data_IF_418139188948
#
_entry.id   IF_418139188948
#
_cell.length_a   1.000
_cell.length_b   1.000
_cell.length_c   1.000
_cell.angle_alpha   90.00
_cell.angle_beta   90.00
_cell.angle_gamma   90.00
#
_symmetry.space_group_name_H-M   'P 1'
#
loop_
_entity.id
_entity.type
_entity.pdbx_description
1 polymer ?
#
# COMPACT_ATOMS: atom_id res chain seq x y z
N UNK A 1 -10.07 -31.22 12.54
CA UNK A 1 -9.74 -29.63 12.53
C UNK A 1 -10.75 -29.59 11.01
N UNK A 2 -11.78 -28.33 11.25
CA UNK A 2 -12.92 -28.47 10.42
C UNK A 2 -12.12 -28.32 9.01
N UNK A 3 -11.51 -28.78 7.69
CA UNK A 3 -11.55 -27.87 6.67
C UNK A 3 -12.17 -27.87 5.76
N UNK A 4 -12.93 -26.92 5.06
CA UNK A 4 -13.51 -26.80 3.70
C UNK A 4 -14.42 -27.50 3.64
N UNK A 5 -13.81 -28.71 2.99
CA UNK A 5 -13.78 -30.23 2.52
C UNK A 5 -15.45 -30.73 3.20
N UNK A 6 -15.17 -30.47 4.69
CA UNK A 6 -16.00 -31.67 5.76
C UNK A 6 -15.09 -32.45 6.41
N UNK A 7 -14.20 -32.80 6.07
CA UNK A 7 -12.94 -33.99 6.04
C UNK A 7 -12.65 -33.68 7.30
N UNK A 8 -12.80 -34.36 8.65
CA UNK A 8 -11.65 -33.90 9.57
C UNK A 8 -10.25 -34.77 9.29
N UNK A 9 -9.34 -33.52 9.21
CA UNK A 9 -8.17 -34.16 8.96
C UNK A 9 -7.09 -33.74 10.34
N UNK A 10 -6.23 -34.86 10.43
CA UNK A 10 -5.42 -34.83 11.78
C UNK A 10 -4.33 -33.29 11.64
N UNK A 11 -3.71 -33.44 12.78
CA UNK A 11 -3.14 -31.97 12.72
C UNK A 11 -1.35 -32.69 12.78
N UNK A 12 -0.59 -32.47 11.91
CA UNK A 12 0.73 -33.56 11.70
C UNK A 12 2.06 -32.45 13.01
N UNK A 13 1.52 -31.22 12.46
CA UNK A 13 2.71 -30.58 13.03
C UNK A 13 1.87 -29.20 13.43
N UNK A 14 1.98 -28.57 14.31
CA UNK A 14 2.16 -26.58 14.59
C UNK A 14 3.43 -26.44 15.09
N UNK A 15 3.65 -25.62 14.19
CA UNK A 15 4.76 -24.79 14.25
C UNK A 15 4.85 -22.99 15.00
N UNK A 16 5.34 -22.04 15.45
CA UNK A 16 5.38 -20.63 15.72
C UNK A 16 6.75 -20.17 15.77
N UNK A 17 6.58 -19.04 15.62
CA UNK A 17 7.81 -18.35 16.05
C UNK A 17 7.47 -16.68 16.26
N UNK A 18 8.27 -16.43 16.71
CA UNK A 18 8.08 -14.39 17.09
C UNK A 18 9.17 -13.76 16.56
N UNK A 19 8.95 -13.18 16.20
CA UNK A 19 10.15 -12.46 15.15
C UNK A 19 9.64 -10.63 15.82
N UNK A 20 10.51 -10.28 15.60
CA UNK A 20 10.82 -8.59 15.66
C UNK A 20 11.01 -8.51 14.06
N UNK A 21 9.83 -7.30 13.90
CA UNK A 21 9.65 -6.92 12.40
C UNK A 21 10.84 -6.24 11.64
N UNK A 22 11.12 -4.95 12.62
CA UNK A 22 12.41 -3.72 12.54
C UNK A 22 12.43 -3.30 10.85
N UNK A 23 10.73 -2.90 10.40
CA UNK A 23 10.62 -2.58 9.26
C UNK A 23 11.00 -3.03 7.95
N UNK A 24 11.02 -4.68 8.30
CA UNK A 24 11.25 -5.21 7.22
C UNK A 24 10.01 -6.01 6.65
N UNK A 25 9.66 -5.68 5.41
CA UNK A 25 8.03 -5.78 5.04
C UNK A 25 8.05 -6.60 4.57
N UNK A 26 8.98 -8.14 4.44
CA UNK A 26 8.80 -9.54 4.62
C UNK A 26 8.75 -10.37 5.88
N UNK A 27 8.67 -9.27 7.02
CA UNK A 27 8.34 -10.51 8.06
C UNK A 27 7.00 -9.49 8.47
N UNK A 28 6.27 -8.44 7.95
CA UNK A 28 5.19 -7.21 8.55
C UNK A 28 3.94 -8.21 8.00
N UNK A 29 2.90 -8.80 8.91
CA UNK A 29 1.58 -9.18 8.60
C UNK A 29 1.18 -8.79 7.29
N UNK A 30 0.21 -9.21 6.73
CA UNK A 30 -0.92 -8.65 6.18
C UNK A 30 -2.04 -8.73 6.59
N UNK A 31 -2.98 -7.62 7.18
CA UNK A 31 -4.24 -7.67 7.87
C UNK A 31 -5.41 -7.32 6.88
N UNK A 32 -6.22 -8.16 7.18
CA UNK A 32 -7.55 -8.72 6.56
C UNK A 32 -8.28 -8.28 7.38
N UNK A 33 -9.03 -7.07 7.19
CA UNK A 33 -10.20 -6.61 7.88
C UNK A 33 -10.95 -7.31 7.68
N UNK A 34 -12.48 -7.26 8.60
CA UNK A 34 -13.41 -8.42 8.47
C UNK A 34 -14.20 -8.01 7.56
N UNK A 35 -14.73 -8.71 6.72
CA UNK A 35 -15.40 -8.73 6.18
C UNK A 35 -15.40 -8.21 4.50
N UNK A 36 -13.64 -8.75 4.13
CA UNK A 36 -13.31 -8.09 3.09
C UNK A 36 -13.65 -9.17 2.38
N UNK A 37 -13.53 -10.21 2.39
CA UNK A 37 -13.87 -11.70 0.78
C UNK A 37 -15.45 -11.29 1.50
N UNK A 38 -16.25 -10.78 1.59
CA UNK A 38 -17.74 -11.15 1.60
C UNK A 38 -18.22 -11.37 3.41
N UNK A 39 -19.17 -10.95 3.83
CA UNK A 39 -19.85 -10.99 4.97
C UNK A 39 -19.61 -12.38 6.08
N UNK A 40 -18.92 -11.84 6.99
CA UNK A 40 -18.21 -12.94 7.88
C UNK A 40 -16.85 -13.49 7.66
N UNK A 41 -15.77 -13.22 6.55
CA UNK A 41 -15.27 -14.01 5.59
C UNK A 41 -13.78 -12.67 5.21
N UNK A 42 -13.07 -11.92 6.60
CA UNK A 42 -13.12 -13.37 8.05
C UNK A 42 -14.18 -12.61 8.94
N UNK A 43 -14.34 -13.27 9.98
CA UNK A 43 -15.38 -12.81 10.92
C UNK A 43 -14.97 -11.93 11.64
N UNK A 44 -13.61 -11.16 12.01
CA UNK A 44 -13.06 -10.76 12.60
C UNK A 44 -11.92 -10.22 12.15
N UNK A 45 -10.77 -8.94 11.82
CA UNK A 45 -9.92 -9.06 11.01
C UNK A 45 -8.69 -9.81 11.33
N UNK A 46 -8.23 -10.57 10.81
CA UNK A 46 -7.14 -11.59 10.88
C UNK A 46 -5.84 -10.86 10.30
N UNK A 47 -4.78 -11.41 10.59
CA UNK A 47 -3.43 -11.24 10.34
C UNK A 47 -2.67 -12.77 9.96
N UNK A 48 -2.02 -12.37 8.86
CA UNK A 48 -1.40 -13.75 8.28
C UNK A 48 -0.09 -13.45 7.76
N UNK A 49 1.10 -14.22 7.46
CA UNK A 49 2.15 -13.80 6.56
C UNK A 49 2.23 -13.44 5.29
N UNK A 50 2.59 -12.15 4.79
CA UNK A 50 2.49 -12.07 3.81
C UNK A 50 2.20 -13.06 2.20
N UNK A 51 2.92 -14.13 2.16
CA UNK A 51 2.64 -15.58 1.49
C UNK A 51 2.13 -16.25 1.42
N UNK A 52 1.07 -15.71 2.85
CA UNK A 52 0.29 -17.01 3.29
C UNK A 52 -1.05 -17.03 2.08
N UNK A 53 -1.69 -17.66 1.65
CA UNK A 53 -2.18 -17.76 0.72
C UNK A 53 -4.16 -18.04 1.23
N UNK A 54 -4.57 -16.97 0.54
CA UNK A 54 -6.16 -17.49 1.28
C UNK A 54 -6.53 -17.99 -0.02
N UNK A 55 -7.85 -18.48 0.12
CA UNK A 55 -8.22 -19.67 -1.34
C UNK A 55 -9.69 -18.68 -1.40
N UNK A 56 -9.64 -18.34 -2.59
CA UNK A 56 -10.95 -17.36 -2.86
C UNK A 56 -11.67 -18.42 -4.38
N UNK A 57 -12.82 -18.31 -4.73
CA UNK A 57 -13.68 -19.02 -5.40
C UNK A 57 -14.03 -17.76 -6.36
N UNK A 58 -13.45 -18.24 -7.69
CA UNK A 58 -13.64 -17.11 -8.62
C UNK A 58 -14.01 -17.81 -10.17
N UNK A 59 -13.20 -18.87 -10.83
CA UNK A 59 -13.30 -19.95 -11.76
C UNK A 59 -12.86 -20.89 -11.42
N UNK A 60 -13.58 -21.76 -9.92
CA UNK A 60 -13.23 -22.66 -8.92
C UNK A 60 -12.47 -22.10 -8.20
N UNK A 61 -12.11 -22.94 -6.97
CA UNK A 61 -11.43 -22.60 -5.68
C UNK A 61 -9.74 -22.35 -6.26
N UNK A 62 -9.13 -21.50 -5.77
CA UNK A 62 -7.36 -21.18 -6.44
C UNK A 62 -6.78 -20.44 -4.99
N UNK A 63 -5.74 -20.56 -4.99
CA UNK A 63 -4.93 -19.80 -3.78
C UNK A 63 -4.01 -18.74 -4.08
N UNK A 64 -4.25 -17.83 -3.61
CA UNK A 64 -3.69 -16.44 -3.97
C UNK A 64 -2.85 -15.49 -2.43
N UNK A 65 -1.56 -15.67 -2.66
CA UNK A 65 -0.96 -15.13 -1.54
C UNK A 65 -1.66 -13.73 -1.14
N UNK A 66 -1.81 -13.27 0.31
CA UNK A 66 -2.26 -12.36 1.01
C UNK A 66 -1.46 -10.49 0.38
N UNK A 67 -0.44 -10.81 0.45
CA UNK A 67 0.18 -10.36 0.01
C UNK A 67 0.12 -9.73 -1.53
N UNK A 68 -0.32 -10.46 -2.18
CA UNK A 68 -0.89 -10.32 -3.81
C UNK A 68 -2.47 -9.61 -3.72
N UNK A 69 -3.22 -9.48 -2.86
CA UNK A 69 -4.22 -8.87 -2.62
C UNK A 69 -4.49 -7.48 -1.65
N UNK A 70 -3.13 -7.34 -1.54
CA UNK A 70 -3.15 -5.77 -0.91
C UNK A 70 -3.99 -5.08 -1.81
N UNK A 71 -5.07 -4.28 -1.23
CA UNK A 71 -5.53 -3.02 -1.70
C UNK A 71 -5.69 -1.83 -1.20
N UNK A 72 -4.64 -1.35 -0.44
CA UNK A 72 -4.56 -0.06 0.70
C UNK A 72 -5.90 0.15 1.25
N UNK A 73 -7.10 -0.56 1.40
CA UNK A 73 -8.34 -0.50 2.24
C UNK A 73 -8.30 -1.61 3.18
N UNK A 74 -9.27 -2.17 2.66
CA UNK A 74 -9.45 -3.80 3.55
C UNK A 74 -8.66 -4.71 3.93
N UNK A 75 -7.51 -4.39 3.12
CA UNK A 75 -6.73 -5.64 2.83
C UNK A 75 -5.23 -4.78 3.02
N UNK A 76 -4.32 -4.98 4.36
CA UNK A 76 -3.23 -4.07 4.09
C UNK A 76 -2.19 -4.60 5.40
N UNK A 77 -1.04 -4.49 4.66
CA UNK A 77 0.33 -4.50 5.37
C UNK A 77 0.55 -3.59 6.47
N UNK A 78 0.45 -4.05 7.82
CA UNK A 78 0.81 -3.77 9.00
C UNK A 78 2.20 -3.40 9.64
N UNK A 79 2.65 -2.42 10.22
CA UNK A 79 3.80 -2.17 10.53
C UNK A 79 3.97 -2.55 12.26
N UNK A 80 4.10 -3.00 12.70
CA UNK A 80 4.52 -3.87 13.84
C UNK A 80 5.82 -4.19 14.52
N UNK A 81 5.93 -4.08 15.27
CA UNK A 81 7.17 -3.79 16.21
C UNK A 81 7.79 -5.60 16.06
N UNK A 82 6.91 -6.33 16.81
CA UNK A 82 7.24 -7.74 16.67
C UNK A 82 5.46 -8.81 16.08
N UNK A 83 5.42 -9.88 15.82
CA UNK A 83 4.52 -10.85 15.31
C UNK A 83 5.14 -12.39 15.91
N UNK A 84 3.83 -13.39 16.03
CA UNK A 84 4.27 -14.10 16.22
C UNK A 84 3.28 -15.04 15.02
N UNK A 85 4.60 -15.87 14.19
CA UNK A 85 3.37 -16.76 12.77
C UNK A 85 3.11 -18.01 13.64
N UNK A 86 2.02 -18.59 13.88
CA UNK A 86 1.29 -19.99 13.55
C UNK A 86 0.94 -20.93 12.66
N UNK A 87 1.84 -21.74 12.07
CA UNK A 87 1.79 -22.76 11.01
C UNK A 87 1.39 -24.06 11.07
N UNK A 88 0.09 -24.34 10.64
CA UNK A 88 -0.85 -25.87 11.04
C UNK A 88 -0.46 -26.65 9.85
N UNK A 89 0.53 -27.93 9.95
CA UNK A 89 0.70 -28.89 9.26
C UNK A 89 -1.01 -30.01 8.96
N UNK A 90 -1.20 -30.79 8.34
CA UNK A 90 -2.30 -31.45 8.36
C UNK A 90 -1.23 -32.64 7.71
N UNK A 91 -2.04 -33.94 7.21
CA UNK A 91 -1.96 -35.22 6.62
C UNK A 91 -1.35 -34.66 5.12
N UNK A 92 -2.23 -34.10 4.36
CA UNK A 92 -1.89 -33.38 3.12
C UNK A 92 -2.19 -31.98 3.51
N UNK A 93 -1.95 -31.44 2.50
CA UNK A 93 -1.77 -29.86 2.20
C UNK A 93 -3.69 -29.89 1.87
N UNK A 94 -4.27 -29.00 2.86
CA UNK A 94 -6.08 -28.64 2.83
C UNK A 94 -6.25 -27.05 2.65
N UNK A 95 -7.15 -27.01 2.87
CA UNK A 95 -7.93 -25.35 3.61
C UNK A 95 -8.65 -25.48 4.49
N UNK A 96 -8.08 -24.27 5.29
CA UNK A 96 -8.39 -24.51 6.64
C UNK A 96 -9.43 -23.01 6.94
N UNK A 97 -10.03 -22.71 7.73
CA UNK A 97 -10.95 -21.51 8.12
C UNK A 97 -10.65 -20.92 9.10
N UNK A 98 -9.76 -19.43 8.43
CA UNK A 98 -9.20 -18.69 9.88
C UNK A 98 -10.34 -17.74 9.71
N UNK A 99 -10.16 -17.62 11.07
CA UNK A 99 -11.70 -16.78 11.36
C UNK A 99 -12.79 -16.84 10.44
N UNK A 100 -12.88 -17.87 9.72
CA UNK A 100 -14.19 -17.83 8.48
C UNK A 100 -13.84 -18.16 7.26
N UNK A 101 -12.58 -17.06 7.37
CA UNK A 101 -11.82 -17.12 5.77
C UNK A 101 -11.41 -18.48 5.38
N UNK A 102 -11.47 -19.29 4.29
CA UNK A 102 -10.53 -20.21 3.46
C UNK A 102 -9.14 -19.60 3.69
N UNK A 103 -8.65 -20.58 4.22
CA UNK A 103 -7.20 -20.04 3.61
C UNK A 103 -6.34 -21.23 4.01
N UNK A 104 -4.92 -21.44 3.32
CA UNK A 104 -4.01 -22.97 3.06
C UNK A 104 -3.53 -23.16 4.75
N UNK A 105 -3.74 -24.46 4.84
CA UNK A 105 -2.59 -25.01 5.96
C UNK A 105 -1.24 -25.14 5.69
N UNK A 106 -0.49 -25.15 6.57
CA UNK A 106 0.89 -25.30 6.52
C UNK A 106 1.16 -26.31 5.48
N UNK A 107 2.03 -25.90 4.06
CA UNK A 107 2.95 -26.49 3.08
C UNK A 107 4.42 -26.79 3.81
N UNK A 108 4.92 -27.62 3.82
CA UNK A 108 6.15 -27.21 3.68
C UNK A 108 7.18 -26.66 2.17
N UNK A 109 8.05 -25.63 2.38
CA UNK A 109 8.51 -25.03 1.17
C UNK A 109 9.65 -25.16 1.09
N UNK A 110 10.45 -25.74 2.60
CA UNK A 110 11.48 -25.80 2.68
C UNK A 110 12.13 -24.26 3.90
N UNK A 111 10.59 -24.29 4.06
CA UNK A 111 10.45 -22.91 5.48
C UNK A 111 10.56 -23.24 6.48
N UNK A 112 10.39 -24.86 6.92
CA UNK A 112 10.20 -25.34 8.13
C UNK A 112 11.21 -24.62 9.48
N UNK A 113 12.73 -24.92 8.95
CA UNK A 113 13.90 -24.15 9.84
C UNK A 113 13.22 -22.82 10.44
N UNK A 114 12.75 -22.16 9.66
CA UNK A 114 11.79 -20.79 10.27
C UNK A 114 11.65 -20.68 11.60
N UNK A 115 10.63 -22.20 12.27
CA UNK A 115 10.31 -21.97 13.30
C UNK A 115 10.69 -22.78 14.19
N UNK A 116 10.25 -22.57 15.48
CA UNK A 116 10.83 -23.21 17.29
C UNK A 116 10.95 -24.38 16.90
N UNK A 117 10.34 -25.17 16.13
CA UNK A 117 9.66 -26.49 16.37
C UNK A 117 10.59 -27.72 15.44
N UNK A 118 11.25 -26.53 14.61
CA UNK A 118 12.43 -27.51 13.59
C UNK A 118 13.64 -27.81 14.40
N UNK A 119 14.33 -28.94 13.82
CA UNK A 119 15.40 -29.66 14.37
C UNK A 119 16.31 -28.55 14.57
N UNK A 120 16.99 -27.79 13.58
CA UNK A 120 17.63 -26.75 13.47
C UNK A 120 16.64 -25.18 13.23
N UNK A 121 16.64 -24.19 13.89
CA UNK A 121 16.31 -22.84 13.63
C UNK A 121 17.02 -22.30 12.94
N UNK A 122 16.51 -21.55 11.54
CA UNK A 122 17.68 -20.58 10.94
C UNK A 122 16.78 -19.37 11.49
N UNK A 123 17.77 -18.45 12.12
CA UNK A 123 17.31 -17.28 12.70
C UNK A 123 17.37 -16.30 11.12
N UNK A 124 17.90 -16.39 10.26
CA UNK A 124 17.78 -15.51 8.79
C UNK A 124 16.56 -15.95 8.03
N UNK A 125 16.61 -17.32 8.14
CA UNK A 125 15.11 -17.93 7.19
C UNK A 125 13.88 -16.94 7.58
N UNK A 126 12.89 -16.88 6.27
CA UNK A 126 11.61 -15.77 6.97
C UNK A 126 10.54 -16.97 6.48
N UNK A 127 9.76 -16.75 7.39
CA UNK A 127 8.18 -17.54 7.41
C UNK A 127 7.85 -17.83 5.60
N UNK A 128 7.87 -17.31 4.77
CA UNK A 128 7.66 -17.54 3.45
C UNK A 128 8.35 -17.92 2.49
N UNK A 129 9.41 -18.35 3.04
CA UNK A 129 10.67 -19.04 2.18
C UNK A 129 10.33 -19.75 1.33
N UNK A 130 10.32 -20.30 -0.04
CA UNK A 130 9.70 -21.03 -0.86
C UNK A 130 11.07 -21.81 -1.67
N UNK A 131 10.98 -22.95 -1.69
CA UNK A 131 12.17 -23.83 -2.60
C UNK A 131 11.79 -23.59 -3.85
N UNK A 132 12.38 -23.26 -4.97
CA UNK A 132 11.94 -23.75 -6.30
C UNK A 132 11.60 -24.80 -6.70
N UNK A 133 10.75 -24.81 -8.30
CA UNK A 133 9.87 -26.30 -8.61
C UNK A 133 8.23 -26.23 -8.13
N UNK A 134 7.76 -27.21 -8.94
CA UNK A 134 6.53 -27.54 -8.48
C UNK A 134 6.15 -28.16 -7.32
N UNK A 135 5.38 -27.33 -5.98
CA UNK A 135 4.49 -27.85 -4.88
C UNK A 135 3.36 -28.40 -5.35
N UNK A 136 3.15 -29.31 -4.53
CA UNK A 136 1.86 -29.97 -4.16
C UNK A 136 0.48 -28.87 -3.39
N UNK A 137 0.51 -27.98 -4.25
CA UNK A 137 -1.20 -27.21 -3.56
C UNK A 137 -1.67 -27.82 -3.76
N UNK A 138 -2.89 -28.13 -2.91
CA UNK A 138 -3.91 -28.26 -3.53
C UNK A 138 -4.87 -27.84 -3.59
N UNK A 139 -5.05 -26.86 -4.09
CA UNK A 139 -5.52 -25.66 -5.04
C UNK A 139 -4.67 -25.30 -6.02
N UNK A 140 -5.15 -24.79 -7.69
CA UNK A 140 -4.15 -24.19 -8.26
C UNK A 140 -3.57 -22.63 -7.42
N UNK A 141 -2.17 -22.74 -7.83
CA UNK A 141 -2.00 -21.33 -7.09
C UNK A 141 -1.35 -20.16 -8.18
N UNK A 142 -1.77 -18.60 -7.71
CA UNK A 142 -1.60 -17.78 -8.74
C UNK A 142 -0.48 -16.50 -7.85
N UNK A 143 0.14 -15.92 -7.82
CA UNK A 143 0.53 -14.69 -7.75
C UNK A 143 0.31 -13.66 -8.44
N UNK A 144 0.08 -13.65 -9.90
CA UNK A 144 0.07 -12.66 -10.65
C UNK A 144 -0.80 -13.24 -11.88
N UNK A 145 -1.03 -12.08 -12.57
CA UNK A 145 -1.87 -12.22 -13.97
C UNK A 145 -4.02 -12.02 -13.90
N UNK A 146 -4.38 -12.46 -15.22
CA UNK A 146 -5.46 -12.16 -14.77
C UNK A 146 -6.61 -12.25 -14.15
N UNK A 147 -6.26 -13.73 -13.21
CA UNK A 147 -6.82 -13.98 -12.39
C UNK A 147 -7.00 -13.43 -11.17
N UNK A 148 -5.43 -13.11 -10.43
CA UNK A 148 -5.39 -11.98 -9.40
C UNK A 148 -5.48 -10.78 -9.83
N UNK A 149 -5.96 -10.35 -10.89
CA UNK A 149 -6.54 -8.85 -11.02
C UNK A 149 -7.84 -8.74 -11.09
N UNK A 150 -8.41 -10.03 -11.31
CA UNK A 150 -10.03 -10.07 -11.21
C UNK A 150 -10.15 -9.97 -9.60
N UNK A 151 -9.67 -10.70 -9.26
CA UNK A 151 -10.16 -11.21 -7.72
C UNK A 151 -9.67 -9.82 -6.79
N UNK A 152 -8.60 -8.82 -7.23
CA UNK A 152 -8.78 -7.61 -6.81
C UNK A 152 -9.21 -6.26 -7.27
N UNK A 153 -10.04 -6.68 -8.39
CA UNK A 153 -11.35 -6.35 -8.61
C UNK A 153 -12.21 -5.80 -7.94
N UNK A 154 -12.07 -7.46 -7.66
CA UNK A 154 -13.78 -7.51 -6.66
C UNK A 154 -13.48 -7.01 -5.10
N UNK A 155 -12.06 -7.03 -4.87
CA UNK A 155 -12.54 -6.87 -3.20
C UNK A 155 -12.07 -5.39 -3.42
N UNK A 156 -11.76 -4.48 -4.77
CA UNK A 156 -12.06 -3.17 -4.78
C UNK A 156 -13.72 -2.72 -4.50
N UNK A 157 -14.24 -3.64 -5.29
CA UNK A 157 -15.69 -2.91 -4.93
C UNK A 157 -16.46 -3.69 -3.77
N UNK A 158 -15.97 -4.56 -3.19
CA UNK A 158 -16.15 -5.03 -2.00
C UNK A 158 -15.99 -4.06 -1.14
N UNK A 159 -14.69 -3.13 -0.96
CA UNK A 159 -14.22 -1.83 -0.13
C UNK A 159 -15.28 -0.93 -0.32
N UNK A 160 -15.79 -0.70 -1.57
CA UNK A 160 -16.83 0.38 -2.11
C UNK A 160 -18.46 0.05 -0.77
N UNK A 161 -18.43 -1.16 -0.78
CA UNK A 161 -19.83 -1.69 -0.13
C UNK A 161 -19.52 -1.24 0.89
N UNK A 162 -18.47 -1.34 1.29
CA UNK A 162 -18.08 -1.37 2.61
C UNK A 162 -17.91 -0.10 3.37
N UNK A 163 -17.83 0.95 2.27
CA UNK A 163 -18.65 2.54 2.77
C UNK A 163 -17.35 3.18 2.05
N UNK A 164 -16.06 2.53 1.92
CA UNK A 164 -14.61 3.26 1.22
C UNK A 164 -14.86 3.69 0.29
N UNK A 165 -14.41 5.10 0.05
CA UNK A 165 -14.71 5.55 -1.47
C UNK A 165 -13.72 6.19 -1.86
N UNK A 166 -13.05 6.43 -3.10
CA UNK A 166 -12.09 6.98 -3.85
C UNK A 166 -12.54 8.48 -3.96
N UNK A 167 -11.62 9.09 -3.27
CA UNK A 167 -11.52 10.84 -3.65
C UNK A 167 -10.52 11.21 -4.95
N UNK A 168 -11.25 12.09 -6.02
CA UNK A 168 -10.13 12.64 -6.97
C UNK A 168 -10.25 13.65 -6.48
N UNK A 169 -8.95 14.16 -6.82
CA UNK A 169 -8.20 15.57 -6.56
C UNK A 169 -7.42 15.61 -7.00
N UNK A 170 -7.32 16.61 -7.83
CA UNK A 170 -6.11 16.51 -9.15
C UNK A 170 -5.16 17.03 -8.29
N UNK A 171 -4.94 17.79 -7.54
CA UNK A 171 -3.83 18.18 -6.83
C UNK A 171 -2.87 17.42 -5.46
N UNK A 172 -3.87 16.83 -5.18
CA UNK A 172 -3.97 15.52 -3.79
C UNK A 172 -3.81 16.43 -2.90
N UNK A 173 -3.94 17.53 -2.28
CA UNK A 173 -4.11 18.96 -1.22
C UNK A 173 -2.50 19.41 -1.30
N UNK A 174 -1.95 19.99 -3.01
CA UNK A 174 -0.95 20.40 -2.82
C UNK A 174 -0.36 21.39 -1.98
N UNK A 175 0.75 21.73 -1.51
CA UNK A 175 1.08 22.79 -0.69
C UNK A 175 2.74 22.78 -0.74
N UNK A 176 2.98 24.01 -0.46
CA UNK A 176 4.21 24.29 -0.17
C UNK A 176 4.88 24.56 1.26
N UNK A 177 5.89 23.92 2.02
CA UNK A 177 5.98 24.31 3.04
C UNK A 177 7.80 24.76 2.85
N UNK A 178 7.90 26.44 3.18
CA UNK A 178 8.75 27.34 2.97
C UNK A 178 8.86 27.94 4.26
N UNK A 179 10.25 27.55 4.79
CA UNK A 179 10.65 27.98 5.87
C UNK A 179 9.96 27.95 6.93
N UNK A 180 9.07 26.69 7.10
CA UNK A 180 8.01 26.58 8.52
C UNK A 180 6.97 27.28 8.30
N UNK A 181 6.54 28.11 6.87
CA UNK A 181 5.27 28.44 6.44
C UNK A 181 4.60 27.53 5.38
N UNK A 182 2.94 27.31 5.55
CA UNK A 182 2.80 26.57 4.51
C UNK A 182 1.88 27.68 3.46
N UNK A 183 2.25 27.46 2.07
CA UNK A 183 1.80 28.42 0.86
C UNK A 183 0.81 27.71 -0.08
N UNK A 184 -0.21 27.85 0.04
CA UNK A 184 -1.40 27.76 -0.84
C UNK A 184 -0.85 28.31 -2.28
N UNK A 185 -1.60 26.89 -3.32
CA UNK A 185 -1.14 27.66 -4.83
C UNK A 185 -2.57 27.82 -5.94
N UNK A 186 -2.36 28.76 -6.09
CA UNK A 186 -3.46 29.56 -6.99
C UNK A 186 -3.35 28.18 -8.27
N UNK A 187 -4.43 27.94 -8.74
CA UNK A 187 -4.79 26.48 -9.91
C UNK A 187 -5.69 27.11 -11.13
N UNK A 188 -5.26 26.40 -12.05
CA UNK A 188 -5.98 26.05 -13.33
C UNK A 188 -5.78 24.84 -14.14
N UNK A 189 -6.78 24.28 -14.07
CA UNK A 189 -6.94 22.83 -14.92
C UNK A 189 -5.55 22.30 -14.06
N UNK A 190 -4.64 22.37 -15.22
CA UNK A 190 -3.23 21.07 -14.14
C UNK A 190 -2.30 21.97 -13.96
N UNK A 191 -2.22 23.09 -13.92
CA UNK A 191 -1.35 23.95 -13.58
C UNK A 191 -1.64 24.59 -12.16
N UNK A 192 -0.43 24.69 -11.54
CA UNK A 192 -0.23 25.23 -9.70
C UNK A 192 0.50 26.20 -9.85
N UNK A 193 -0.05 27.20 -9.22
CA UNK A 193 1.20 28.38 -9.28
C UNK A 193 1.23 28.97 -7.51
N UNK A 194 2.43 29.26 -7.17
CA UNK A 194 3.12 29.04 -6.01
C UNK A 194 3.80 30.68 -6.09
N UNK A 195 3.45 31.39 -4.88
CA UNK A 195 4.60 33.09 -4.81
C UNK A 195 5.62 32.79 -3.35
N UNK A 196 6.94 32.22 -4.06
CA UNK A 196 7.78 32.00 -3.17
C UNK A 196 8.23 33.21 -2.22
N UNK A 197 8.31 33.38 -1.17
CA UNK A 197 8.75 34.44 -0.25
C UNK A 197 10.48 34.88 -0.82
N UNK A 198 10.91 35.73 -0.77
CA UNK A 198 12.57 36.23 -1.52
C UNK A 198 13.73 35.68 -0.56
N UNK A 199 14.16 34.93 -0.96
CA UNK A 199 15.41 34.35 -0.23
C UNK A 199 14.77 33.14 0.27
N UNK A 200 13.90 32.26 0.23
CA UNK A 200 13.15 30.88 0.68
C UNK A 200 14.31 29.91 0.46
N UNK A 201 14.54 29.31 1.78
CA UNK A 201 15.50 28.33 1.70
C UNK A 201 15.30 26.78 1.82
N UNK A 202 14.50 26.45 2.75
CA UNK A 202 13.83 24.88 2.84
C UNK A 202 12.40 24.88 2.29
N UNK A 203 12.29 24.60 1.34
CA UNK A 203 11.34 24.33 0.36
C UNK A 203 10.67 22.98 0.22
N UNK A 204 9.70 22.50 0.21
CA UNK A 204 8.99 21.23 0.09
C UNK A 204 7.68 21.52 -0.63
N UNK A 205 7.77 20.38 -1.55
CA UNK A 205 6.29 20.04 -2.23
C UNK A 205 5.87 19.31 -1.64
N UNK A 206 4.22 19.45 -0.99
CA UNK A 206 4.24 18.62 -0.10
C UNK A 206 2.72 18.22 -1.15
N UNK A 207 2.50 16.78 -0.93
CA UNK A 207 0.73 16.57 -1.51
C UNK A 207 1.14 15.18 -0.55
N UNK A 208 -0.22 14.37 -0.87
CA UNK A 208 -0.39 13.43 -0.42
C UNK A 208 -0.66 12.26 -1.30
N UNK A 209 -0.68 10.96 -0.89
CA UNK A 209 -0.24 10.37 -2.00
C UNK A 209 -0.70 8.93 -2.09
N UNK A 210 -0.60 8.20 -3.32
CA UNK A 210 -1.18 6.90 -3.82
C UNK A 210 -0.50 5.88 -3.69
N UNK A 211 -0.94 4.58 -4.00
CA UNK A 211 -0.85 3.80 -4.48
C UNK A 211 -1.03 3.50 -6.17
N UNK A 212 -0.49 3.17 -7.25
CA UNK A 212 -0.97 2.54 -8.30
C UNK A 212 -1.83 1.67 -8.15
N UNK A 213 -1.01 0.71 -7.52
CA UNK A 213 -1.69 -1.02 -7.40
C UNK A 213 -2.70 -0.81 -6.92
N UNK A 214 -2.71 -0.15 -6.23
CA UNK A 214 -4.38 0.01 -5.25
C UNK A 214 -5.32 1.02 -5.83
N UNK A 215 -5.07 1.73 -6.46
CA UNK A 215 -6.34 2.47 -6.98
C UNK A 215 -6.57 2.25 -8.54
N UNK A 216 -5.59 1.88 -9.21
CA UNK A 216 -5.71 1.53 -10.66
C UNK A 216 -6.12 0.23 -10.87
N UNK A 217 -6.83 -0.24 -11.53
CA UNK A 217 -7.09 -1.46 -12.16
C UNK A 217 -6.15 -2.21 -12.89
N UNK A 218 -5.35 -3.18 -12.90
CA UNK A 218 -4.34 -4.08 -13.47
C UNK A 218 -3.13 -3.37 -13.55
N UNK A 219 -3.11 -2.11 -12.48
CA UNK A 219 -1.62 -2.04 -11.81
C UNK A 219 -0.75 -2.58 -11.11
N UNK A 220 0.34 -2.91 -11.30
CA UNK A 220 1.45 -3.62 -10.52
C UNK A 220 2.75 -2.33 -9.76
N UNK A 221 2.11 -1.39 -9.65
CA UNK A 221 2.98 -0.29 -9.54
C UNK A 221 3.33 -0.17 -8.16
N UNK A 222 3.89 -0.86 -6.84
CA UNK A 222 3.54 -0.72 -5.75
C UNK A 222 4.32 0.89 -4.99
N UNK A 223 5.15 1.38 -5.84
CA UNK A 223 5.57 3.07 -5.68
C UNK A 223 4.53 3.95 -4.39
N UNK A 224 5.09 4.77 -3.82
CA UNK A 224 4.27 5.36 -2.60
C UNK A 224 4.04 6.99 -4.05
N UNK A 225 3.27 7.23 -5.32
CA UNK A 225 3.34 8.42 -6.05
C UNK A 225 2.66 9.55 -5.16
N UNK A 226 2.97 10.81 -5.28
CA UNK A 226 2.57 12.06 -5.06
C UNK A 226 1.95 12.55 -6.76
N UNK A 227 2.75 13.28 -6.87
CA UNK A 227 2.45 14.17 -8.26
C UNK A 227 2.87 13.67 -9.42
N UNK A 228 2.12 13.81 -10.47
CA UNK A 228 3.34 13.96 -11.58
C UNK A 228 3.69 14.77 -12.79
N UNK A 229 4.64 15.10 -12.59
CA UNK A 229 5.15 16.36 -12.65
C UNK A 229 5.31 16.71 -14.32
N UNK A 230 4.59 17.43 -14.76
CA UNK A 230 5.32 17.56 -16.82
C UNK A 230 5.75 18.42 -16.99
N UNK A 231 5.87 19.57 -16.04
CA UNK A 231 6.69 20.71 -16.24
C UNK A 231 6.92 21.76 -14.96
N UNK A 232 8.28 22.38 -15.30
CA UNK A 232 8.70 23.20 -13.75
C UNK A 232 8.66 24.26 -14.14
N UNK A 233 8.23 25.22 -13.81
CA UNK A 233 8.95 26.99 -14.60
C UNK A 233 9.34 27.47 -12.34
N UNK A 234 9.75 28.81 -13.21
CA UNK A 234 10.30 29.64 -12.26
C UNK A 234 10.91 31.16 -12.72
N UNK A 235 10.16 31.79 -12.20
CA UNK A 235 9.62 33.21 -12.51
C UNK A 235 10.00 34.21 -11.89
N UNK A 236 10.44 35.54 -11.87
CA UNK A 236 10.38 36.61 -11.11
C UNK A 236 10.26 37.61 -11.21
N UNK A 237 9.37 37.80 -12.70
CA UNK A 237 8.47 38.48 -13.42
C UNK A 237 9.44 39.71 -13.54
N UNK A 238 10.68 39.84 -14.03
CA UNK A 238 11.63 40.14 -14.46
C UNK A 238 12.21 40.49 -15.50
N UNK A 239 12.81 39.10 -15.14
CA UNK A 239 13.88 38.56 -16.24
C UNK A 239 13.09 37.05 -17.40
N UNK A 240 12.12 37.13 -16.84
CA UNK A 240 10.86 36.14 -17.36
C UNK A 240 11.46 34.56 -16.70
N UNK A 241 10.49 33.69 -17.67
CA UNK A 241 10.54 32.04 -16.89
C UNK A 241 11.38 31.40 -17.70
N UNK A 242 12.18 30.51 -16.87
CA UNK A 242 13.10 29.87 -16.69
C UNK A 242 12.20 28.35 -16.14
N UNK A 243 12.44 27.51 -17.37
CA UNK A 243 12.35 25.77 -17.44
C UNK A 243 13.66 25.12 -16.43
N UNK A 244 12.83 24.44 -15.55
CA UNK A 244 13.61 22.97 -14.87
C UNK A 244 13.22 22.01 -15.22
N UNK A 245 14.60 21.50 -15.93
CA UNK A 245 14.15 20.21 -16.48
C UNK A 245 14.14 19.25 -15.56
N UNK A 246 13.16 18.48 -15.89
CA UNK A 246 12.37 17.23 -15.26
C UNK A 246 13.44 15.83 -14.47
N UNK A 247 14.46 16.21 -15.09
CA UNK A 247 16.19 15.20 -14.87
C UNK A 247 17.14 16.09 -14.58
N UNK A 248 16.57 17.36 -14.03
CA UNK A 248 17.19 18.49 -13.43
C UNK A 248 17.96 17.33 -12.20
N UNK A 249 19.21 17.25 -12.18
CA UNK A 249 20.03 16.33 -10.33
C UNK A 249 19.67 16.91 -9.28
N UNK A 250 19.34 18.38 -9.40
CA UNK A 250 18.67 19.03 -8.13
C UNK A 250 17.53 18.20 -7.48
N UNK A 251 16.59 18.03 -8.58
CA UNK A 251 15.44 17.15 -8.09
C UNK A 251 15.53 15.65 -7.94
N UNK A 252 16.42 15.53 -6.37
CA UNK A 252 16.63 14.47 -5.64
C UNK A 252 15.50 13.96 -4.66
N UNK A 253 15.76 14.72 -3.39
CA UNK A 253 15.00 14.11 -2.29
C UNK A 253 13.48 14.47 -2.51
N UNK A 254 12.72 13.16 -2.20
CA UNK A 254 11.23 13.31 -2.68
C UNK A 254 10.61 13.05 -3.92
N UNK A 255 11.90 12.80 -5.03
CA UNK A 255 11.65 12.88 -6.56
C UNK A 255 11.96 11.05 -6.70
N UNK A 256 10.96 10.34 -7.50
CA UNK A 256 11.43 9.42 -7.95
C UNK A 256 12.26 9.77 -9.37
N UNK A 257 13.21 8.22 -9.32
CA UNK A 257 13.86 8.36 -10.88
C UNK A 257 13.10 8.84 -12.10
N UNK A 258 13.71 9.74 -13.23
CA UNK A 258 13.25 9.82 -14.20
C UNK A 258 13.43 9.25 -15.23
N UNK A 259 12.29 8.45 -15.99
CA UNK A 259 12.36 7.33 -16.94
C UNK A 259 11.75 7.80 -18.20
N UNK A 260 11.89 9.36 -18.61
CA UNK A 260 11.31 9.80 -19.95
C UNK A 260 9.63 10.66 -19.65
N UNK A 261 8.83 10.04 -19.06
CA UNK A 261 7.06 10.08 -18.70
C UNK A 261 7.52 11.39 -17.67
N UNK A 262 6.19 11.59 -16.95
CA UNK A 262 6.17 12.51 -15.96
C UNK A 262 7.02 11.77 -14.78
N UNK A 263 7.69 13.23 -14.15
CA UNK A 263 8.72 13.40 -12.49
C UNK A 263 7.70 13.07 -11.82
N UNK A 264 7.51 11.81 -11.12
CA UNK A 264 6.56 11.30 -10.00
C UNK A 264 7.53 11.84 -8.65
N UNK A 265 6.35 12.48 -7.91
CA UNK A 265 6.78 13.00 -6.70
C UNK A 265 6.71 11.70 -5.70
N UNK A 266 6.68 11.73 -4.23
CA UNK A 266 6.78 10.48 -3.34
C UNK A 266 5.89 11.22 -2.05
N UNK A 267 5.45 12.76 -2.42
CA UNK A 267 4.55 12.95 -1.67
C UNK A 267 5.15 14.03 -0.44
N UNK A 268 6.70 14.43 -1.05
CA UNK A 268 7.38 15.56 0.09
C UNK A 268 9.05 15.71 -0.72
N UNK A 269 8.53 16.78 -1.69
CA UNK A 269 10.07 16.68 -2.85
C UNK A 269 10.79 18.21 -1.93
N UNK A 270 11.99 17.70 -1.77
CA UNK A 270 12.76 19.20 -1.92
C UNK A 270 12.52 19.88 -2.88
N UNK A 271 12.46 21.02 -3.35
CA UNK A 271 13.11 22.36 -4.06
C UNK A 271 14.07 22.62 -3.36
N UNK A 272 15.73 22.62 -3.76
CA UNK A 272 16.74 23.48 -3.18
C UNK A 272 16.68 24.62 -3.69
N UNK A 273 16.93 25.70 -3.17
CA UNK A 273 17.17 27.12 -2.97
C UNK A 273 17.84 27.22 -4.44
N UNK A 274 18.93 26.73 -5.03
CA UNK A 274 19.78 27.02 -6.43
C UNK A 274 18.88 27.20 -7.43
N UNK A 275 17.51 26.75 -7.29
CA UNK A 275 16.57 26.65 -8.35
C UNK A 275 16.57 27.86 -8.78
N UNK A 276 16.28 28.90 -7.77
CA UNK A 276 16.14 29.91 -7.79
C UNK A 276 17.05 31.35 -7.78
N UNK A 277 18.13 30.78 -7.82
CA UNK A 277 19.87 31.57 -7.91
C UNK A 277 19.22 33.07 -8.90
N UNK A 278 19.63 33.70 -8.90
CA UNK A 278 19.42 34.92 -9.52
C UNK A 278 18.23 35.84 -10.15
N UNK A 279 17.27 34.91 -8.98
CA UNK A 279 15.83 35.57 -9.14
C UNK A 279 15.94 36.99 -8.12
N UNK A 280 15.61 37.76 -8.37
CA UNK A 280 14.94 38.75 -7.96
C UNK A 280 13.81 39.39 -6.56
N UNK A 281 13.31 39.49 -5.40
CA UNK A 281 12.66 39.42 -4.72
C UNK A 281 11.90 38.02 -4.41
N UNK A 282 10.60 38.33 -4.73
CA UNK A 282 9.29 36.92 -5.09
C UNK A 282 9.45 36.83 -6.56
N UNK A 283 9.45 35.33 -5.91
CA UNK A 283 9.70 34.08 -6.80
C UNK A 283 8.73 33.33 -7.23
N UNK A 284 7.87 33.37 -8.68
CA UNK A 284 6.77 32.21 -8.79
C UNK A 284 7.55 30.88 -9.17
N UNK A 285 6.97 30.19 -8.61
CA UNK A 285 6.96 28.82 -8.96
C UNK A 285 5.70 27.71 -9.63
N UNK A 286 5.57 27.38 -10.82
CA UNK A 286 4.64 27.27 -11.74
C UNK A 286 4.87 25.14 -12.02
N UNK A 287 3.66 24.45 -11.59
CA UNK A 287 3.82 23.24 -11.41
C UNK A 287 2.56 22.67 -12.53
N UNK A 288 3.15 22.31 -13.78
CA UNK A 288 2.33 21.55 -14.50
C UNK A 288 2.16 19.66 -14.43
N UNK A 289 0.77 19.43 -14.08
CA UNK A 289 1.09 18.02 -14.31
C UNK A 289 0.77 17.35 -15.44
N UNK A 290 1.12 16.19 -16.05
CA UNK A 290 0.98 15.58 -16.82
C UNK A 290 -0.83 14.50 -16.65
N UNK A 291 -1.25 14.66 -15.41
CA UNK A 291 -2.97 14.06 -15.45
C UNK A 291 -2.52 14.63 -14.02
N UNK A 292 -4.12 14.55 -13.88
CA UNK A 292 -4.58 14.29 -12.32
C UNK A 292 -4.04 13.91 -11.55
N UNK A 293 -3.10 14.09 -10.02
CA UNK A 293 -2.94 13.09 -8.81
C UNK A 293 -3.86 12.02 -9.14
N UNK A 294 -3.05 10.48 -8.70
CA UNK A 294 -4.20 9.30 -8.35
C UNK A 294 -5.38 9.39 -7.42
N UNK A 295 -6.45 8.72 -7.63
CA UNK A 295 -6.90 8.53 -6.93
C UNK A 295 -6.75 8.12 -5.83
N UNK A 296 -7.32 8.29 -4.58
CA UNK A 296 -6.90 8.25 -2.81
C UNK A 296 -8.39 7.60 -2.07
N UNK A 297 -8.15 6.32 -1.57
CA UNK A 297 -8.81 5.52 -0.82
C UNK A 297 -9.13 6.82 0.43
N UNK A 298 -10.62 6.90 1.03
CA UNK A 298 -11.15 7.31 2.05
C UNK A 298 -11.70 6.63 2.96
N UNK A 299 -11.65 6.33 3.93
CA UNK A 299 -11.99 5.15 4.64
C UNK A 299 -13.67 5.93 5.08
N UNK A 300 -14.38 4.93 5.46
CA UNK A 300 -16.25 5.54 6.26
C UNK A 300 -15.95 6.07 7.02
N UNK A 301 -16.76 7.88 7.09
CA UNK A 301 -16.62 8.00 8.57
C UNK A 301 -17.33 7.10 9.68
N UNK A 302 -16.83 6.99 10.58
CA UNK A 302 -17.30 6.37 12.00
C UNK A 302 -18.47 7.44 12.34
N UNK A 303 -20.16 6.30 11.81
CA UNK A 303 -20.57 6.97 13.01
C UNK A 303 -20.92 7.56 14.01
N UNK A 304 -21.21 9.12 14.10
CA UNK A 304 -21.18 9.33 15.18
C UNK A 304 -22.81 9.28 15.87
N UNK A 305 -22.88 7.74 16.41
CA UNK A 305 -24.14 7.31 16.31
C UNK A 305 -23.86 6.34 17.62
N UNK A 306 -23.09 7.03 18.95
CA UNK A 306 -23.32 6.20 20.41
C UNK A 306 -22.74 6.77 21.28
N UNK A 307 -22.94 8.47 21.66
CA UNK A 307 -22.20 9.49 22.21
C UNK A 307 -22.95 10.37 23.25
N UNK A 308 -24.37 10.14 22.81
CA UNK A 308 -25.23 11.24 23.23
C UNK A 308 -26.48 10.36 23.55
N UNK A 309 -26.75 8.77 23.97
CA UNK A 309 -27.48 8.26 25.21
C UNK A 309 -27.32 8.44 26.35
N UNK A 310 -25.93 8.35 26.50
CA UNK A 310 -25.28 8.00 27.73
C UNK A 310 -24.88 9.47 29.00
N UNK A 311 -25.35 10.86 27.92
CA UNK A 311 -25.49 11.78 29.15
C UNK A 311 -26.62 12.51 29.34
N UNK A 312 -27.59 11.68 29.34
CA UNK A 312 -28.94 12.20 30.14
C UNK A 312 -29.53 11.04 31.17
N UNK A 313 -28.45 10.41 31.80
CA UNK A 313 -28.57 9.60 32.94
C UNK A 313 -27.62 9.10 33.87
N UNK A 314 -26.68 10.65 33.98
CA UNK A 314 -25.75 10.73 35.33
C UNK A 314 -25.66 11.85 35.79
#
# INVERSE_FOLDING_TARGET
MATTSGVDRPIRWIGHRTVACDGRADLMPVRIAAHAFGEGRPARDLLVSPAHAVAVDVLGEVLIPACRLINGTTIVQVDVESVTYWHVELDSHDILLAEGLPAESYLDCGNRRFFAEADITDLAATPDARSEGDLPYCRPFHEDGALVDLVRARLGERAETLGWRKREDTFAGLHILADGETLRPDVAGLTARFVLPAGARDVRLVSETSVPAHVVPGSTDARRLGLPLAGLTIDDGLTGARTVALDDPRLNEGFYAFDGGPRWTDGAALLPASLWDGCRGATFLRLTLAAPALPRWVAPQAGNEMRDEDRRNA
#
